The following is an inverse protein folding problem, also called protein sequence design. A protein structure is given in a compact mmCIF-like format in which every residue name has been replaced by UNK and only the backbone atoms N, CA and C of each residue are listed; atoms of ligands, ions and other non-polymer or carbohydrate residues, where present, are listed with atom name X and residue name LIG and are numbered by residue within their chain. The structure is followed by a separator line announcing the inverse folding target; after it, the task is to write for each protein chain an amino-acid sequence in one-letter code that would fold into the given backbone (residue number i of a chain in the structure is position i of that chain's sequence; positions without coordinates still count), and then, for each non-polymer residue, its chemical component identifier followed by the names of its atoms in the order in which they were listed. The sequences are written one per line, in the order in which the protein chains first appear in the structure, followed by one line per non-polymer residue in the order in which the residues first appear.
data_IF_754987052683
#
_entry.id   IF_754987052683
#
_cell.length_a   1.000
_cell.length_b   1.000
_cell.length_c   1.000
_cell.angle_alpha   90.00
_cell.angle_beta   90.00
_cell.angle_gamma   90.00
#
_symmetry.space_group_name_H-M   'P 1'
#
loop_
_entity.id
_entity.type
_entity.pdbx_description
1 polymer ?
#
# COMPACT_ATOMS: atom_id res chain seq x y z
N UNK A 1 1.19 -12.18 -3.11
CA UNK A 1 1.84 -13.64 -3.29
C UNK A 1 2.73 -13.01 -3.71
N UNK A 2 4.23 -12.99 -2.61
CA UNK A 2 5.58 -12.75 -3.13
C UNK A 2 5.96 -13.97 -3.87
N UNK A 3 5.81 -13.22 -5.47
CA UNK A 3 6.61 -13.77 -6.61
C UNK A 3 8.10 -14.15 -6.36
N UNK A 4 8.49 -15.19 -5.76
CA UNK A 4 9.86 -15.62 -5.36
C UNK A 4 10.87 -15.68 -6.79
N UNK A 5 10.84 -15.59 -7.42
CA UNK A 5 11.41 -15.39 -8.85
C UNK A 5 11.64 -14.14 -9.10
N UNK A 6 10.92 -13.12 -8.76
CA UNK A 6 11.36 -11.24 -8.94
C UNK A 6 12.26 -11.21 -7.89
N UNK A 7 11.63 -11.65 -6.27
CA UNK A 7 13.08 -11.46 -5.23
C UNK A 7 14.54 -11.53 -5.46
N UNK A 8 14.49 -13.13 -6.27
CA UNK A 8 15.77 -13.72 -6.80
C UNK A 8 16.60 -13.12 -8.10
N UNK A 9 15.79 -12.22 -8.38
CA UNK A 9 16.46 -11.23 -9.49
C UNK A 9 16.99 -10.06 -9.10
N UNK A 10 16.82 -9.54 -8.05
CA UNK A 10 16.85 -7.97 -6.92
C UNK A 10 17.67 -8.21 -6.09
N UNK A 11 18.98 -9.19 -5.82
CA UNK A 11 19.74 -9.40 -5.25
C UNK A 11 20.19 -7.95 -4.28
N UNK A 12 20.54 -6.92 -5.13
CA UNK A 12 21.21 -5.90 -4.56
C UNK A 12 20.19 -4.91 -3.94
N UNK A 13 18.65 -4.72 -4.69
CA UNK A 13 18.01 -3.75 -3.83
C UNK A 13 17.19 -4.64 -2.34
N UNK A 14 17.84 -5.94 -2.37
CA UNK A 14 17.38 -6.31 -0.76
C UNK A 14 17.86 -5.53 0.20
N UNK A 15 19.12 -5.16 -0.13
CA UNK A 15 19.84 -4.41 0.99
C UNK A 15 19.19 -2.77 1.23
N UNK A 16 18.74 -2.11 0.12
CA UNK A 16 17.86 -0.84 0.59
C UNK A 16 16.45 -1.21 1.11
N UNK A 17 15.68 -2.51 1.00
CA UNK A 17 14.47 -2.99 0.97
C UNK A 17 14.71 -3.22 3.17
N UNK A 18 15.95 -3.73 2.82
CA UNK A 18 16.11 -3.83 4.65
C UNK A 18 16.67 -3.16 5.31
N UNK A 19 17.06 -1.80 4.99
CA UNK A 19 17.51 -0.65 5.51
C UNK A 19 16.30 0.19 5.54
N UNK A 20 15.27 0.45 4.97
CA UNK A 20 14.05 0.83 4.75
C UNK A 20 12.71 0.33 5.70
N UNK A 21 13.10 -0.75 6.20
CA UNK A 21 12.62 -1.48 7.10
C UNK A 21 12.69 -0.84 8.82
N UNK A 22 14.26 -1.42 8.37
CA UNK A 22 15.14 -0.97 9.92
C UNK A 22 14.84 0.54 10.49
N UNK A 23 14.57 1.43 9.46
CA UNK A 23 14.37 3.15 10.06
C UNK A 23 13.31 2.78 9.82
N UNK A 24 12.18 2.76 9.55
CA UNK A 24 10.93 2.17 9.73
C UNK A 24 10.40 1.53 11.33
N UNK A 25 10.94 0.88 11.63
CA UNK A 25 11.55 0.07 12.99
C UNK A 25 12.19 1.06 13.91
N UNK A 26 13.11 1.95 14.04
CA UNK A 26 14.06 3.21 14.70
C UNK A 26 12.77 3.76 14.98
N UNK A 27 12.23 4.49 13.72
CA UNK A 27 11.25 5.56 14.16
C UNK A 27 10.03 5.13 14.92
N UNK A 28 9.28 4.04 14.72
CA UNK A 28 8.49 3.48 15.47
C UNK A 28 8.97 2.88 17.06
N UNK A 29 9.80 2.93 17.47
CA UNK A 29 10.82 2.50 18.58
C UNK A 29 10.61 4.39 19.01
N UNK A 30 11.06 5.63 18.53
CA UNK A 30 10.85 6.97 18.68
C UNK A 30 9.71 6.99 19.14
N UNK A 31 8.74 6.42 18.27
CA UNK A 31 7.14 7.23 18.45
C UNK A 31 6.71 6.10 19.81
N UNK A 32 7.10 4.78 20.28
CA UNK A 32 6.54 4.72 21.63
C UNK A 32 7.48 5.08 22.64
N UNK A 33 8.86 5.48 22.75
CA UNK A 33 9.38 6.46 23.80
C UNK A 33 8.36 7.80 24.09
N UNK A 34 8.13 8.17 23.10
CA UNK A 34 7.48 9.53 23.06
C UNK A 34 6.33 9.60 23.64
N UNK A 35 5.20 8.51 22.75
CA UNK A 35 4.03 7.81 24.21
C UNK A 35 4.39 7.88 25.69
N UNK A 36 5.34 7.06 25.83
CA UNK A 36 5.69 6.61 27.32
C UNK A 36 6.09 8.02 27.93
N UNK A 37 6.38 9.15 26.74
CA UNK A 37 6.89 10.71 27.68
C UNK A 37 5.93 11.01 28.18
N UNK A 38 5.09 11.15 27.28
CA UNK A 38 3.47 12.09 27.68
C UNK A 38 2.46 11.37 28.31
N UNK A 39 2.78 9.85 28.51
CA UNK A 39 1.54 8.99 29.63
C UNK A 39 2.25 9.68 30.90
N UNK A 40 3.91 9.25 31.06
CA UNK A 40 4.38 9.51 32.33
C UNK A 40 3.87 10.95 32.97
N UNK A 41 4.34 12.07 31.87
CA UNK A 41 3.95 13.82 32.05
C UNK A 41 2.36 13.79 32.54
N UNK A 42 1.51 12.69 32.11
CA UNK A 42 0.03 13.05 32.11
C UNK A 42 -0.40 12.63 33.60
N UNK A 43 0.55 11.26 33.99
CA UNK A 43 0.19 10.76 35.63
C UNK A 43 0.63 11.73 36.30
N UNK A 44 1.78 12.52 36.35
CA UNK A 44 2.25 13.53 37.17
C UNK A 44 1.64 14.90 37.03
N UNK A 45 1.01 14.93 35.86
CA UNK A 45 -0.13 16.12 36.05
C UNK A 45 -1.53 15.96 36.88
N UNK A 46 -1.75 14.49 36.92
CA UNK A 46 -3.23 14.14 37.96
C UNK A 46 -3.02 14.13 39.20
N UNK A 47 -1.87 13.22 39.78
CA UNK A 47 -1.02 13.42 40.66
C UNK A 47 -0.71 14.53 41.91
N UNK A 48 -0.86 15.92 40.56
CA UNK A 48 -0.17 17.22 41.12
C UNK A 48 1.11 17.16 41.63
N UNK A 49 2.21 16.51 40.90
CA UNK A 49 3.30 16.44 41.38
C UNK A 49 4.56 16.93 40.23
N UNK A 50 3.74 17.98 39.28
CA UNK A 50 4.62 18.56 38.49
C UNK A 50 4.90 19.79 38.79
N UNK A 51 6.47 19.61 38.55
CA UNK A 51 7.53 20.78 39.11
C UNK A 51 8.34 21.44 37.73
N UNK A 52 8.46 22.76 37.36
CA UNK A 52 9.16 23.27 36.71
C UNK A 52 10.12 22.22 35.71
N UNK A 53 11.01 21.98 36.24
CA UNK A 53 12.45 20.85 35.87
C UNK A 53 11.62 19.70 35.50
N UNK A 54 10.46 18.64 35.95
CA UNK A 54 9.95 17.88 35.43
C UNK A 54 9.20 18.21 33.87
N UNK A 55 8.96 19.54 33.57
CA UNK A 55 8.12 20.12 32.16
C UNK A 55 9.25 20.39 30.99
N UNK A 56 10.75 20.81 31.86
CA UNK A 56 11.03 21.24 30.79
C UNK A 56 12.16 20.12 30.31
N UNK A 57 12.26 19.12 31.62
CA UNK A 57 12.57 17.72 31.35
C UNK A 57 12.05 16.77 29.74
N UNK A 58 10.52 16.89 30.43
CA UNK A 58 9.78 16.08 29.24
C UNK A 58 10.17 16.88 27.68
N UNK A 59 9.98 18.61 27.35
CA UNK A 59 9.90 19.01 26.35
C UNK A 59 11.35 18.47 25.98
N UNK A 60 12.37 18.51 26.41
CA UNK A 60 13.77 18.36 25.94
C UNK A 60 13.71 16.86 25.22
N UNK A 61 13.14 15.74 26.14
CA UNK A 61 12.75 14.59 25.52
C UNK A 61 12.28 15.03 24.35
N UNK A 62 11.08 15.16 24.49
CA UNK A 62 10.03 14.74 23.06
C UNK A 62 11.02 15.80 21.95
N UNK A 63 11.52 16.57 22.07
CA UNK A 63 12.09 17.76 21.23
C UNK A 63 13.20 16.64 20.23
N UNK A 64 14.36 15.82 21.16
CA UNK A 64 15.02 15.04 20.68
C UNK A 64 14.18 13.60 20.35
N UNK A 65 13.60 13.19 20.99
CA UNK A 65 12.56 12.11 19.81
C UNK A 65 12.23 12.46 18.59
N UNK A 66 11.71 13.53 18.45
CA UNK A 66 10.96 14.60 17.28
C UNK A 66 12.00 14.27 16.31
N UNK A 67 13.33 14.68 16.79
CA UNK A 67 14.28 15.27 16.06
C UNK A 67 15.08 13.71 15.42
N UNK A 68 15.23 12.61 16.06
CA UNK A 68 15.24 11.49 15.58
C UNK A 68 14.75 10.90 14.82
N UNK A 69 12.91 10.77 15.16
CA UNK A 69 11.62 9.90 14.05
C UNK A 69 12.28 11.15 12.91
N UNK A 70 12.31 12.29 12.57
CA UNK A 70 12.48 13.01 11.00
C UNK A 70 13.83 12.35 10.63
N UNK A 71 14.78 12.37 11.24
CA UNK A 71 16.12 11.60 10.05
C UNK A 71 15.54 10.20 9.89
N UNK A 72 15.33 9.16 10.99
CA UNK A 72 14.77 8.21 10.56
C UNK A 72 13.66 8.29 9.18
N UNK A 73 12.80 8.97 9.59
CA UNK A 73 12.03 9.17 8.42
C UNK A 73 12.11 9.32 7.24
N UNK A 74 13.39 10.19 7.11
CA UNK A 74 14.39 10.92 6.21
C UNK A 74 15.30 10.09 5.29
N UNK A 75 15.98 9.33 6.37
CA UNK A 75 16.74 8.00 6.13
C UNK A 75 15.59 6.91 5.09
N UNK A 76 14.84 6.14 5.78
CA UNK A 76 14.10 5.27 4.99
C UNK A 76 13.26 6.23 4.00
N UNK A 77 12.95 7.03 3.62
CA UNK A 77 11.99 7.64 2.27
C UNK A 77 13.58 7.71 1.55
N UNK A 78 14.92 7.87 1.84
CA UNK A 78 16.02 7.72 0.94
C UNK A 78 16.23 6.46 0.40
N UNK A 79 16.70 5.13 1.49
CA UNK A 79 16.45 4.38 1.41
C UNK A 79 15.03 3.43 0.06
N UNK A 80 14.03 4.01 0.66
CA UNK A 80 12.89 3.31 -0.25
C UNK A 80 13.23 3.66 -1.61
N UNK A 81 13.16 5.38 -1.79
CA UNK A 81 13.71 5.85 -3.03
C UNK A 81 15.08 4.65 -4.09
N UNK A 82 16.04 4.92 -3.26
CA UNK A 82 17.20 4.22 -4.04
C UNK A 82 17.11 2.66 -3.98
N UNK A 83 16.09 1.93 -3.53
CA UNK A 83 15.49 0.77 -3.54
C UNK A 83 15.04 0.72 -5.28
N UNK A 84 13.73 1.85 -5.56
CA UNK A 84 13.38 2.09 -6.64
C UNK A 84 14.00 1.88 -7.70
N UNK A 85 15.00 2.72 -7.57
CA UNK A 85 15.83 3.69 -8.58
C UNK A 85 17.18 2.50 -9.03
N UNK A 86 17.26 0.91 -8.00
CA UNK A 86 17.94 0.16 -8.54
C UNK A 86 16.98 -1.10 -9.32
N UNK A 87 16.14 -0.74 -8.30
CA UNK A 87 14.90 -2.29 -9.42
C UNK A 87 14.56 -1.66 -10.96
N UNK A 88 13.91 -0.23 -11.05
CA UNK A 88 14.26 0.22 -12.14
C UNK A 88 15.19 0.22 -13.21
N UNK A 89 16.14 0.44 -13.14
CA UNK A 89 17.07 -0.54 -13.82
C UNK A 89 17.89 -1.24 -13.77
N UNK A 90 17.78 -2.39 -12.93
CA UNK A 90 17.65 -3.65 -13.20
C UNK A 90 16.97 -4.62 -14.02
N UNK A 91 15.43 -3.68 -13.86
CA UNK A 91 14.27 -4.23 -14.89
C UNK A 91 14.69 -3.69 -16.03
N UNK A 92 15.01 -2.81 -16.34
CA UNK A 92 15.16 -2.21 -17.72
C UNK A 92 16.70 -2.80 -18.36
N UNK A 93 17.13 -3.00 -18.02
CA UNK A 93 18.99 -3.67 -17.98
C UNK A 93 18.50 -5.22 -18.70
N UNK A 94 17.54 -5.44 -17.93
CA UNK A 94 17.28 -7.04 -18.26
C UNK A 94 15.95 -7.45 -19.35
N UNK A 95 15.32 -6.10 -19.89
CA UNK A 95 14.51 -6.29 -20.88
C UNK A 95 15.28 -5.85 -22.22
N UNK A 96 16.06 -4.71 -21.89
CA UNK A 96 17.15 -4.54 -23.14
C UNK A 96 18.21 -6.05 -23.48
N UNK A 97 18.35 -6.49 -22.26
CA UNK A 97 19.64 -7.84 -22.45
C UNK A 97 18.64 -9.07 -23.58
N UNK A 98 17.29 -9.05 -22.95
CA UNK A 98 16.23 -10.07 -23.47
C UNK A 98 16.01 -9.80 -25.05
N UNK A 99 15.87 -8.44 -25.61
CA UNK A 99 15.65 -8.07 -26.82
C UNK A 99 16.67 -7.89 -27.59
N UNK A 100 18.10 -7.82 -27.21
CA UNK A 100 19.05 -8.30 -27.60
C UNK A 100 19.56 -10.00 -27.89
N UNK A 101 19.20 -10.85 -27.03
CA UNK A 101 19.18 -12.16 -27.46
C UNK A 101 17.72 -12.85 -28.21
N UNK A 102 17.12 -11.79 -28.21
CA UNK A 102 16.16 -12.19 -29.69
C UNK A 102 16.82 -12.02 -31.19
N UNK A 103 17.38 -10.92 -30.99
CA UNK A 103 17.89 -10.16 -32.33
C UNK A 103 16.55 -9.94 -33.34
N UNK A 104 16.79 -9.68 -34.49
CA UNK A 104 15.80 -8.91 -35.45
C UNK A 104 14.57 -10.00 -35.38
N UNK A 105 14.46 -10.98 -35.10
CA UNK A 105 13.74 -11.68 -35.27
C UNK A 105 12.38 -11.40 -33.60
N UNK A 106 12.62 -10.25 -32.92
CA UNK A 106 11.82 -10.28 -31.53
C UNK A 106 10.51 -9.82 -32.18
N UNK A 107 10.21 -9.13 -33.05
CA UNK A 107 8.97 -8.54 -33.81
C UNK A 107 8.02 -9.35 -34.15
N UNK A 108 8.36 -10.53 -34.24
CA UNK A 108 7.48 -12.08 -34.59
C UNK A 108 7.32 -12.39 -33.07
N UNK A 109 7.68 -12.21 -32.13
CA UNK A 109 7.34 -12.84 -31.23
C UNK A 109 6.75 -12.05 -29.89
N UNK A 110 7.29 -10.86 -30.20
CA UNK A 110 6.19 -9.92 -29.42
C UNK A 110 6.33 -8.08 -29.98
N UNK A 111 5.09 -7.64 -29.88
CA UNK A 111 5.41 -6.57 -30.59
C UNK A 111 6.12 -5.34 -29.69
N UNK A 112 6.10 -4.27 -30.88
CA UNK A 112 7.02 -3.38 -29.91
C UNK A 112 6.18 -2.30 -29.27
N UNK A 113 5.40 -1.76 -29.36
CA UNK A 113 3.84 -1.40 -28.52
C UNK A 113 4.20 -2.15 -27.03
N UNK A 114 4.17 -3.70 -27.22
CA UNK A 114 4.14 -4.23 -26.15
C UNK A 114 5.56 -3.92 -24.60
N UNK A 115 6.36 -4.36 -25.88
CA UNK A 115 8.05 -3.87 -25.27
C UNK A 115 7.69 -2.87 -24.61
N UNK A 116 7.57 -1.56 -25.29
CA UNK A 116 7.51 -0.34 -24.73
C UNK A 116 6.64 -0.04 -23.08
N UNK A 117 5.03 -0.45 -23.33
CA UNK A 117 4.55 -0.86 -22.37
C UNK A 117 4.96 -1.42 -20.84
N UNK A 118 5.50 -2.59 -21.66
CA UNK A 118 6.43 -3.12 -20.53
C UNK A 118 7.46 -2.11 -19.70
N UNK A 119 8.06 -1.58 -20.58
CA UNK A 119 8.95 -1.18 -20.18
C UNK A 119 9.22 0.26 -19.20
N UNK A 120 8.08 0.83 -19.77
CA UNK A 120 7.26 2.06 -19.01
C UNK A 120 6.69 1.64 -17.67
N UNK A 121 5.15 1.29 -17.48
CA UNK A 121 3.92 0.81 -17.16
C UNK A 121 4.63 -0.49 -16.24
N UNK A 122 4.57 -1.40 -16.96
CA UNK A 122 5.23 -2.46 -16.42
C UNK A 122 6.74 -2.35 -15.34
N UNK A 123 7.15 -1.58 -15.25
CA UNK A 123 8.53 -1.43 -14.64
C UNK A 123 7.93 -0.53 -13.75
N UNK A 124 7.08 0.33 -13.58
CA UNK A 124 6.61 1.61 -12.71
C UNK A 124 6.11 0.64 -11.53
N UNK A 125 5.38 -0.21 -11.90
CA UNK A 125 4.55 -0.82 -11.44
C UNK A 125 5.11 -1.71 -10.25
N UNK A 126 6.33 -2.60 -11.11
CA UNK A 126 7.13 -3.30 -10.11
C UNK A 126 7.71 -2.65 -9.02
N UNK A 127 8.54 -1.24 -9.39
CA UNK A 127 8.57 -0.07 -9.01
C UNK A 127 8.32 0.11 -7.73
N UNK A 128 6.88 0.57 -7.75
CA UNK A 128 5.96 0.67 -6.36
C UNK A 128 5.94 -0.35 -5.68
N UNK A 129 5.96 -1.77 -6.20
CA UNK A 129 5.89 -2.86 -5.33
C UNK A 129 6.98 -3.23 -3.89
N UNK A 130 8.45 -2.94 -5.06
CA UNK A 130 9.36 -3.29 -4.21
C UNK A 130 9.95 -2.13 -3.63
N UNK A 131 9.21 -0.65 -4.15
CA UNK A 131 9.70 0.44 -3.06
C UNK A 131 9.15 0.56 -1.82
N UNK A 132 7.39 0.60 -2.09
CA UNK A 132 6.98 0.70 -1.29
C UNK A 132 6.15 -0.57 -0.24
N UNK A 133 5.31 -1.52 -1.09
CA UNK A 133 4.62 -2.49 -0.71
C UNK A 133 5.58 -3.72 -0.07
N UNK A 134 6.16 -4.05 -0.69
CA UNK A 134 7.01 -5.01 -0.14
C UNK A 134 7.69 -4.59 1.38
N UNK A 135 8.57 -3.62 1.74
CA UNK A 135 9.03 -2.98 2.77
C UNK A 135 7.92 -2.65 3.89
N UNK A 136 7.01 -2.23 3.67
CA UNK A 136 5.91 -1.62 4.47
C UNK A 136 5.06 -3.11 5.03
N UNK A 137 5.01 -4.18 4.03
CA UNK A 137 4.21 -5.82 3.97
C UNK A 137 5.34 -6.24 5.42
N UNK A 138 6.82 -6.28 5.27
CA UNK A 138 7.68 -6.66 6.71
C UNK A 138 7.42 -5.78 7.60
N UNK A 139 7.49 -4.60 7.71
CA UNK A 139 7.25 -3.61 8.67
C UNK A 139 5.63 -4.15 9.60
N UNK A 140 4.54 -4.32 8.71
CA UNK A 140 3.65 -4.55 9.43
C UNK A 140 3.06 -5.88 9.93
N UNK A 141 4.28 -6.64 9.42
CA UNK A 141 4.33 -7.67 10.81
C UNK A 141 5.14 -7.88 12.05
N UNK A 142 6.58 -6.97 11.71
CA UNK A 142 7.24 -6.66 13.27
C UNK A 142 6.77 -6.11 13.76
N UNK A 143 5.92 -4.46 13.28
CA UNK A 143 5.73 -3.81 14.43
C UNK A 143 4.58 -4.54 15.20
N UNK A 144 3.58 -4.91 15.18
CA UNK A 144 2.58 -5.25 15.99
C UNK A 144 3.57 -5.95 17.17
N UNK A 145 4.12 -6.78 16.89
CA UNK A 145 5.17 -7.97 17.44
C UNK A 145 6.01 -7.18 18.64
N UNK A 146 6.47 -5.94 18.11
CA UNK A 146 7.23 -5.46 18.68
C UNK A 146 6.61 -4.41 19.73
N UNK A 147 5.27 -3.41 19.39
CA UNK A 147 4.52 -3.44 20.12
C UNK A 147 4.25 -4.45 21.66
N UNK A 148 3.44 -5.63 21.10
CA UNK A 148 3.50 -6.58 22.15
C UNK A 148 4.31 -6.74 22.94
N UNK A 149 5.53 -7.17 22.63
CA UNK A 149 6.52 -7.27 23.83
C UNK A 149 6.74 -6.12 24.61
N UNK A 150 6.19 -4.78 24.34
CA UNK A 150 6.31 -3.77 24.74
C UNK A 150 5.28 -3.17 25.60
N UNK A 151 4.12 -3.83 25.47
CA UNK A 151 3.21 -3.05 26.02
C UNK A 151 2.82 -4.49 26.73
N UNK A 152 3.31 -5.62 26.84
CA UNK A 152 3.03 -6.68 27.64
C UNK A 152 3.63 -6.27 29.16
N UNK A 153 4.68 -5.43 29.04
CA UNK A 153 5.28 -4.97 30.73
C UNK A 153 4.03 -4.03 31.22
N UNK A 154 3.60 -3.35 30.48
CA UNK A 154 2.68 -2.24 31.29
C UNK A 154 1.33 -3.44 31.66
N UNK A 155 0.53 -3.99 30.78
CA UNK A 155 -0.62 -4.66 30.20
C UNK A 155 -0.66 -6.21 29.51
N UNK A 156 -0.92 -6.95 30.31
CA UNK A 156 -0.74 -8.31 29.57
C UNK A 156 -2.17 -8.35 28.94
N UNK A 157 -3.23 -7.88 29.96
CA UNK A 157 -4.71 -8.10 28.80
C UNK A 157 -4.90 -7.10 27.80
N UNK A 158 -4.44 -5.58 27.98
CA UNK A 158 -4.56 -5.13 26.65
C UNK A 158 -3.27 -5.29 25.38
N UNK A 159 -2.84 -6.09 25.88
CA UNK A 159 -1.60 -6.35 24.87
C UNK A 159 -1.84 -7.32 24.08
N UNK A 160 -2.66 -8.54 24.16
CA UNK A 160 -3.37 -9.79 24.04
C UNK A 160 -4.84 -8.99 22.91
N UNK A 161 -5.66 -8.35 23.48
CA UNK A 161 -6.88 -7.81 22.73
C UNK A 161 -6.48 -7.27 21.76
N UNK A 162 -5.08 -5.81 21.50
CA UNK A 162 -4.10 -5.64 20.37
C UNK A 162 -3.93 -6.57 19.58
N UNK A 163 -3.20 -7.59 19.98
CA UNK A 163 -2.94 -7.98 18.89
C UNK A 163 -3.63 -9.10 18.38
N UNK A 164 -4.53 -9.07 18.81
CA UNK A 164 -6.03 -10.31 18.31
C UNK A 164 -6.35 -8.96 17.39
N UNK A 165 -6.46 -7.50 17.79
CA UNK A 165 -6.91 -6.73 16.59
C UNK A 165 -6.53 -6.97 15.35
N UNK A 166 -5.14 -6.97 15.73
CA UNK A 166 -4.44 -6.91 14.33
C UNK A 166 -4.39 -7.42 12.85
N UNK A 167 -4.74 -8.67 12.48
CA UNK A 167 -5.44 -9.31 12.09
C UNK A 167 -7.16 -9.00 11.63
N UNK A 168 -7.53 -8.26 12.40
CA UNK A 168 -8.93 -8.16 12.12
C UNK A 168 -9.30 -6.99 11.48
N UNK A 169 -8.41 -6.38 11.14
CA UNK A 169 -7.83 -4.96 10.29
C UNK A 169 -8.16 -5.83 8.95
N UNK A 170 -7.03 -6.43 8.39
CA UNK A 170 -6.98 -7.03 7.14
C UNK A 170 -8.47 -7.54 6.57
N UNK A 171 -9.16 -8.41 7.54
CA UNK A 171 -10.20 -9.56 7.65
C UNK A 171 -11.43 -8.64 7.31
N UNK A 172 -11.42 -6.93 7.95
CA UNK A 172 -12.87 -6.26 7.37
C UNK A 172 -12.57 -5.43 6.08
N UNK A 173 -11.26 -5.60 5.64
CA UNK A 173 -10.90 -4.54 4.58
C UNK A 173 -11.29 -5.62 3.25
N UNK A 174 -11.17 -7.49 3.66
CA UNK A 174 -11.64 -8.41 2.61
C UNK A 174 -13.13 -8.24 2.90
N UNK A 175 -13.21 -8.20 3.93
CA UNK A 175 -15.07 -8.75 3.83
C UNK A 175 -15.58 -7.73 3.20
N UNK A 176 -15.33 -6.13 3.73
CA UNK A 176 -15.87 -4.72 2.83
C UNK A 176 -15.68 -4.64 0.79
N UNK A 177 -14.80 -5.28 0.55
CA UNK A 177 -14.27 -4.81 -0.88
C UNK A 177 -15.28 -6.36 -1.59
N UNK A 178 -15.11 -7.94 -0.83
CA UNK A 178 -16.67 -8.39 -1.67
C UNK A 178 -17.50 -7.84 -1.35
N UNK A 179 -17.75 -7.34 -0.40
CA UNK A 179 -19.20 -6.61 -0.27
C UNK A 179 -19.56 -5.82 -1.95
N UNK A 180 -18.50 -4.44 -1.55
CA UNK A 180 -18.41 -3.77 -2.74
C UNK A 180 -18.05 -4.32 -4.16
N UNK A 181 -17.43 -5.43 -4.28
CA UNK A 181 -17.30 -5.77 -5.42
C UNK A 181 -18.47 -6.18 -5.84
N UNK A 182 -19.53 -6.81 -5.12
CA UNK A 182 -20.73 -7.82 -5.63
C UNK A 182 -22.05 -6.85 -5.75
N UNK A 183 -21.57 -5.62 -5.25
CA UNK A 183 -22.92 -4.48 -5.02
C UNK A 183 -22.40 -3.79 -6.51
N UNK A 184 -21.12 -3.61 -7.12
CA UNK A 184 -20.59 -2.41 -8.04
C UNK A 184 -20.70 -3.73 -9.22
N UNK A 185 -20.05 -5.19 -9.19
CA UNK A 185 -20.80 -5.74 -10.38
C UNK A 185 -22.72 -5.99 -10.83
N UNK A 186 -23.23 -5.72 -9.64
CA UNK A 186 -24.81 -5.66 -9.77
C UNK A 186 -24.86 -4.28 -10.35
N UNK A 187 -24.33 -3.03 -10.15
CA UNK A 187 -24.39 -1.94 -10.82
C UNK A 187 -24.03 -1.90 -12.34
N UNK A 188 -22.69 -2.45 -12.06
CA UNK A 188 -22.61 -2.51 -13.82
C UNK A 188 -23.14 -3.39 -14.40
N UNK A 189 -24.19 -4.58 -14.18
CA UNK A 189 -24.89 -5.24 -14.93
C UNK A 189 -25.91 -4.33 -15.47
N UNK A 190 -26.61 -3.87 -14.40
CA UNK A 190 -27.84 -2.92 -14.50
C UNK A 190 -27.81 -1.85 -15.79
N UNK A 191 -26.67 -1.24 -15.34
CA UNK A 191 -25.78 0.20 -16.40
C UNK A 191 -25.52 -0.11 -17.76
N UNK A 192 -24.92 -1.56 -17.88
CA UNK A 192 -24.67 -1.90 -19.30
C UNK A 192 -26.18 -2.56 -19.99
N UNK A 193 -26.84 -3.21 -19.23
CA UNK A 193 -28.48 -3.40 -19.61
C UNK A 193 -29.24 -2.70 -20.09
N UNK A 194 -29.22 -1.52 -19.34
CA UNK A 194 -29.82 -0.06 -19.79
C UNK A 194 -29.37 0.32 -21.16
N UNK A 195 -27.69 0.28 -21.08
CA UNK A 195 -26.86 1.03 -22.50
C UNK A 195 -27.36 0.15 -23.99
N UNK A 196 -27.60 -1.20 -23.48
CA UNK A 196 -27.88 -2.24 -24.30
C UNK A 196 -29.34 -2.08 -24.69
N UNK A 197 -30.21 -1.73 -24.48
CA UNK A 197 -31.68 -1.64 -24.27
C UNK A 197 -31.69 -0.38 -25.08
N UNK A 198 -31.01 0.78 -24.66
CA UNK A 198 -31.09 1.78 -25.41
C UNK A 198 -30.60 2.22 -26.81
N UNK A 199 -29.60 1.44 -27.46
CA UNK A 199 -28.79 0.97 -28.22
C UNK A 199 -29.84 0.29 -29.21
N UNK A 200 -30.82 -0.82 -28.88
CA UNK A 200 -32.13 -1.42 -29.12
C UNK A 200 -32.98 -0.84 -29.60
N UNK A 201 -33.17 0.10 -28.77
CA UNK A 201 -34.36 0.90 -29.21
C UNK A 201 -33.88 2.26 -30.40
N UNK A 202 -32.90 2.84 -30.42
CA UNK A 202 -32.25 3.81 -31.33
C UNK A 202 -32.20 2.71 -32.74
N UNK A 203 -31.53 1.65 -32.47
CA UNK A 203 -31.94 0.81 -34.10
C UNK A 203 -33.48 0.39 -34.25
N UNK A 204 -34.25 0.28 -33.68
CA UNK A 204 -34.80 -0.25 -33.82
C UNK A 204 -36.37 0.49 -33.98
N UNK A 205 -35.98 2.17 -33.62
CA UNK A 205 -36.83 3.28 -33.77
C UNK A 205 -37.67 3.65 -35.02
N UNK A 206 -37.02 2.88 -36.43
CA UNK A 206 -37.56 3.26 -37.70
C UNK A 206 -38.63 2.29 -37.57
N UNK A 207 -38.18 1.18 -37.24
CA UNK A 207 -39.47 0.17 -37.52
C UNK A 207 -40.42 0.03 -36.49
N UNK A 208 -40.17 0.53 -35.09
CA UNK A 208 -41.35 1.03 -34.41
C UNK A 208 -41.95 1.69 -34.50
N UNK A 209 -41.49 3.17 -35.45
CA UNK A 209 -42.28 3.55 -36.15
C UNK A 209 -43.31 2.87 -36.78
N UNK A 210 -42.36 2.91 -37.84
CA UNK A 210 -43.28 1.96 -39.45
C UNK A 210 -44.38 1.24 -38.62
N UNK A 211 -44.22 0.47 -37.52
CA UNK A 211 -45.52 -0.33 -36.81
C UNK A 211 -46.46 0.47 -36.07
N UNK A 212 -46.50 1.40 -35.41
CA UNK A 212 -47.17 2.72 -34.70
C UNK A 212 -47.07 2.02 -33.53
N UNK A 213 -45.43 0.77 -32.96
CA UNK A 213 -45.72 0.45 -31.76
C UNK A 213 -44.75 1.40 -30.64
N UNK A 214 -44.43 2.46 -31.03
CA UNK A 214 -43.97 3.99 -30.47
C UNK A 214 -44.26 3.91 -28.66
N UNK A 215 -45.71 4.48 -28.66
CA UNK A 215 -46.31 4.58 -27.28
C UNK A 215 -45.95 3.26 -26.43
N UNK A 216 -46.60 2.00 -27.39
CA UNK A 216 -46.38 0.95 -26.34
C UNK A 216 -45.29 0.68 -25.58
N UNK A 217 -44.00 0.60 -26.53
CA UNK A 217 -43.08 0.32 -26.23
C UNK A 217 -42.10 1.57 -25.08
N UNK A 218 -42.91 2.84 -24.64
CA UNK A 218 -42.88 4.06 -24.42
C UNK A 218 -43.15 3.59 -22.56
N UNK A 219 -44.25 2.60 -22.77
CA UNK A 219 -45.29 2.48 -21.44
C UNK A 219 -44.05 1.20 -20.51
N UNK A 220 -43.61 0.41 -21.18
CA UNK A 220 -42.32 -0.94 -20.91
C UNK A 220 -41.66 -0.08 -20.22
#
# INVERSE_FOLDING_TARGET
MIKTRLVGLLSHAKKYIVYTILWQWAALLSQVLAVFTIADLLERVVYRAVTVPVIEKTIMILALVVTIRFVCERMGAKSSYLACVDVKRILREKIYEKMLKLGASYSEQVSSSEVVQVSTEGVEQLETYFGKYLPQLFYSLIAPLTLFIILCRVSLKASVILLICVPLIPISIVVVQKIAKKLLNKYWSIYTGLGDSFLENLQGLTTLKIYQADQQKADE
#
